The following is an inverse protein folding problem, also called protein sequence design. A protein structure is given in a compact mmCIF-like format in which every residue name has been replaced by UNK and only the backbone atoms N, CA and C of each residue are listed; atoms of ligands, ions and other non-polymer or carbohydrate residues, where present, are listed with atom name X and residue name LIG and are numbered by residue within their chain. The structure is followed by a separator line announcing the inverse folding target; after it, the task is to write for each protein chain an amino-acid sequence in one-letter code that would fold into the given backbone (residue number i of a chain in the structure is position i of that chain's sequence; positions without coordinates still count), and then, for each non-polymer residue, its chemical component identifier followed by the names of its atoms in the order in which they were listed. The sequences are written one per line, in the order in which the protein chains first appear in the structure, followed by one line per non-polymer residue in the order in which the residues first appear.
data_IF_132525045327
#
_entry.id   IF_132525045327
#
_cell.length_a   1.000
_cell.length_b   1.000
_cell.length_c   1.000
_cell.angle_alpha   90.00
_cell.angle_beta   90.00
_cell.angle_gamma   90.00
#
_symmetry.space_group_name_H-M   'P 1'
#
loop_
_entity.id
_entity.type
_entity.pdbx_description
1 polymer ?
#
# COMPACT_ATOMS: atom_id res chain seq x y z
N UNK A 1 5.85 25.15 48.74
CA UNK A 1 7.06 24.93 48.03
C UNK A 1 6.65 23.65 47.08
N UNK A 2 5.94 23.04 46.58
CA UNK A 2 5.60 22.17 46.17
C UNK A 2 4.89 22.16 44.84
N UNK A 3 4.84 22.98 43.92
CA UNK A 3 3.99 23.13 42.81
C UNK A 3 4.77 23.26 41.26
N UNK A 4 5.83 22.77 40.86
CA UNK A 4 6.54 22.30 39.91
C UNK A 4 6.92 20.98 39.23
N UNK A 5 6.34 20.35 39.74
CA UNK A 5 6.62 18.92 38.60
C UNK A 5 4.71 19.02 38.07
N UNK A 6 4.59 19.16 37.28
CA UNK A 6 3.49 18.42 36.42
C UNK A 6 3.31 19.20 34.79
N UNK A 7 4.38 19.11 34.16
CA UNK A 7 4.35 19.68 32.96
C UNK A 7 5.48 19.23 31.69
N UNK A 8 5.36 17.87 31.90
CA UNK A 8 6.32 17.38 30.89
C UNK A 8 5.90 15.64 30.60
N UNK A 9 5.15 15.67 30.13
CA UNK A 9 4.14 14.47 29.43
C UNK A 9 2.72 14.92 28.39
N UNK A 10 3.63 15.66 27.18
CA UNK A 10 2.84 15.77 26.43
C UNK A 10 3.21 15.83 25.05
N UNK A 11 4.18 15.23 24.44
CA UNK A 11 4.87 15.39 23.42
C UNK A 11 5.40 14.45 22.47
N UNK A 12 5.02 13.30 22.87
CA UNK A 12 5.11 11.90 21.75
C UNK A 12 4.38 11.12 21.33
N UNK A 13 3.53 11.56 21.28
CA UNK A 13 2.09 10.88 20.32
C UNK A 13 1.63 11.11 19.14
N UNK A 14 2.27 12.75 18.48
CA UNK A 14 1.60 13.71 17.19
C UNK A 14 2.65 12.98 15.79
N UNK A 15 4.17 12.74 16.52
CA UNK A 15 4.61 12.43 15.58
C UNK A 15 4.51 10.34 14.59
N UNK A 16 3.79 9.88 15.72
CA UNK A 16 3.74 8.39 14.89
C UNK A 16 2.40 8.23 14.17
N UNK A 17 1.42 9.56 14.15
CA UNK A 17 -0.04 9.25 12.89
C UNK A 17 0.78 10.33 11.80
N UNK A 18 1.53 11.29 11.84
CA UNK A 18 1.70 11.80 11.17
C UNK A 18 2.86 10.97 10.06
N UNK A 19 3.43 10.12 10.49
CA UNK A 19 4.53 9.05 9.47
C UNK A 19 3.62 8.24 9.10
N UNK A 20 2.81 7.91 9.54
CA UNK A 20 2.16 6.55 8.67
C UNK A 20 0.74 7.07 7.91
N UNK A 21 0.22 8.68 7.81
CA UNK A 21 -0.46 9.43 6.85
C UNK A 21 0.66 9.75 5.63
N UNK A 22 1.66 10.60 5.94
CA UNK A 22 2.65 10.38 4.55
C UNK A 22 2.85 9.06 3.98
N UNK A 23 3.26 7.98 4.77
CA UNK A 23 3.01 6.73 4.32
C UNK A 23 2.10 6.17 3.40
N UNK A 24 0.96 6.78 3.68
CA UNK A 24 -0.44 6.22 3.27
C UNK A 24 -0.51 6.86 1.76
N UNK A 25 -0.34 8.39 2.04
CA UNK A 25 -0.40 9.42 0.93
C UNK A 25 0.41 8.88 -0.19
N UNK A 26 1.84 8.77 0.16
CA UNK A 26 3.05 8.33 -0.81
C UNK A 26 2.43 6.71 -0.97
N UNK A 27 1.60 6.15 -0.87
CA UNK A 27 1.40 5.00 -1.49
C UNK A 27 0.15 5.09 -2.47
N UNK A 28 -1.35 6.03 -1.81
CA UNK A 28 -2.17 6.31 -2.63
C UNK A 28 -1.35 7.19 -4.08
N UNK A 29 -0.25 7.99 -3.97
CA UNK A 29 0.17 8.54 -4.83
C UNK A 29 0.98 7.42 -6.31
N UNK A 30 1.87 6.69 -5.71
CA UNK A 30 2.31 5.85 -5.99
C UNK A 30 1.46 4.99 -7.06
N UNK A 31 0.56 4.23 -6.27
CA UNK A 31 -0.97 3.41 -6.65
C UNK A 31 -1.66 4.04 -7.88
N UNK A 32 -2.06 5.39 -7.60
CA UNK A 32 -2.26 5.94 -9.21
C UNK A 32 -1.60 6.48 -10.10
N UNK A 33 -0.02 6.85 -9.74
CA UNK A 33 0.57 6.62 -11.04
C UNK A 33 0.78 5.61 -11.31
N UNK A 34 1.27 4.53 -11.21
CA UNK A 34 1.22 3.42 -11.98
C UNK A 34 0.70 2.02 -11.63
N UNK A 35 -0.48 2.07 -10.87
CA UNK A 35 -1.39 0.87 -10.75
C UNK A 35 -3.07 1.49 -11.38
N UNK A 36 -3.48 2.19 -11.32
CA UNK A 36 -4.56 2.80 -11.32
C UNK A 36 -5.11 2.69 -12.94
N UNK A 37 -4.10 3.33 -14.03
CA UNK A 37 -4.58 2.43 -15.22
C UNK A 37 -5.10 1.36 -15.49
N UNK A 38 -4.90 0.47 -15.10
CA UNK A 38 -4.90 -0.99 -15.10
C UNK A 38 -6.08 -1.61 -13.61
N UNK A 39 -5.79 -0.91 -12.84
CA UNK A 39 -6.82 -1.08 -11.92
C UNK A 39 -7.44 -0.12 -10.79
N UNK A 40 -8.20 1.06 -12.10
CA UNK A 40 -8.90 1.92 -11.59
C UNK A 40 -9.62 1.33 -10.32
N UNK A 41 -10.31 2.02 -8.89
CA UNK A 41 -10.78 1.80 -7.84
C UNK A 41 -10.81 -0.39 -7.35
N UNK A 42 -9.42 -0.21 -7.51
CA UNK A 42 -9.07 -1.77 -7.24
C UNK A 42 -9.46 -2.88 -8.51
N UNK A 43 -10.13 -2.37 -9.72
CA UNK A 43 -10.32 -3.19 -10.33
C UNK A 43 -9.55 -3.69 -11.43
N UNK A 44 -9.72 -4.38 -12.55
CA UNK A 44 -8.53 -4.49 -13.23
C UNK A 44 -9.80 -4.86 -14.77
N UNK A 45 -9.38 -4.02 -15.79
CA UNK A 45 -9.53 -3.48 -17.07
C UNK A 45 -9.09 -4.91 -18.11
N UNK A 46 -8.54 -5.62 -17.72
CA UNK A 46 -7.93 -6.78 -18.12
C UNK A 46 -8.77 -7.59 -18.04
N UNK A 47 -8.69 -8.05 -16.46
CA UNK A 47 -9.54 -9.26 -16.14
C UNK A 47 -10.05 -8.78 -15.14
N UNK A 48 -11.40 -8.60 -15.12
CA UNK A 48 -12.16 -8.64 -14.25
C UNK A 48 -12.76 -9.50 -12.93
N UNK A 49 -12.21 -10.41 -13.46
CA UNK A 49 -12.00 -12.20 -11.89
C UNK A 49 -10.83 -11.49 -11.06
N UNK A 50 -9.80 -11.21 -11.63
CA UNK A 50 -8.28 -10.67 -11.05
C UNK A 50 -8.34 -9.45 -10.35
N UNK A 51 -8.92 -9.10 -9.67
CA UNK A 51 -9.37 -7.13 -9.09
C UNK A 51 -8.01 -7.47 -7.57
N UNK A 52 -8.16 -6.18 -7.21
CA UNK A 52 -7.02 -6.02 -6.15
C UNK A 52 -8.06 -6.36 -4.64
N UNK A 53 -9.37 -6.43 -5.14
CA UNK A 53 -10.01 -6.89 -3.75
C UNK A 53 -9.18 -7.97 -2.93
N UNK A 54 -9.60 -7.89 -1.80
CA UNK A 54 -9.23 -9.10 -1.21
C UNK A 54 -10.21 -10.65 -1.26
N UNK A 55 -11.46 -10.53 -1.81
CA UNK A 55 -11.79 -11.60 -2.33
C UNK A 55 -11.64 -11.74 -3.61
N UNK A 56 -11.02 -10.72 -4.20
CA UNK A 56 -10.46 -11.96 -5.42
C UNK A 56 -9.19 -12.50 -5.31
N UNK A 57 -8.11 -11.16 -4.71
CA UNK A 57 -6.95 -11.82 -4.01
C UNK A 57 -6.68 -13.03 -3.86
N UNK A 58 -7.35 -13.00 -2.86
CA UNK A 58 -7.35 -15.06 -2.20
C UNK A 58 -7.77 -16.08 -2.60
N UNK A 59 -9.09 -15.91 -4.21
CA UNK A 59 -9.28 -16.65 -5.05
C UNK A 59 -8.48 -16.97 -5.85
N UNK A 60 -7.41 -15.92 -6.31
CA UNK A 60 -6.37 -16.19 -6.94
C UNK A 60 -4.68 -16.34 -5.86
N UNK A 61 -4.99 -17.19 -5.06
CA UNK A 61 -3.98 -17.44 -4.45
C UNK A 61 -3.07 -16.10 -3.49
N UNK A 62 -3.23 -14.80 -3.35
CA UNK A 62 -2.68 -13.76 -3.31
C UNK A 62 -3.12 -14.05 -1.60
N UNK A 63 -2.74 -14.08 -0.44
CA UNK A 63 -3.16 -14.17 1.05
C UNK A 63 -2.06 -13.18 1.79
N UNK A 64 -0.92 -12.75 1.25
CA UNK A 64 0.10 -11.73 2.00
C UNK A 64 0.54 -10.78 1.27
N UNK A 65 0.61 -9.18 2.42
CA UNK A 65 1.31 -8.31 1.44
C UNK A 65 2.51 -8.98 0.31
N UNK A 66 3.47 -9.59 0.40
CA UNK A 66 3.95 -10.35 -0.01
C UNK A 66 3.85 -10.52 -1.26
N UNK A 67 2.71 -11.52 -1.46
CA UNK A 67 2.54 -12.01 -2.49
C UNK A 67 1.87 -11.20 -3.67
N UNK A 68 1.11 -9.81 -3.14
CA UNK A 68 1.31 -8.64 -4.50
C UNK A 68 2.71 -8.36 -4.68
N UNK A 69 3.75 -7.94 -4.13
CA UNK A 69 4.72 -7.71 -4.61
C UNK A 69 5.97 -8.61 -5.29
N UNK A 70 5.43 -9.64 -5.44
CA UNK A 70 5.65 -11.12 -6.02
C UNK A 70 4.99 -11.06 -7.45
N UNK A 71 3.85 -10.42 -7.29
CA UNK A 71 2.99 -10.49 -8.90
C UNK A 71 3.59 -9.32 -9.32
N UNK A 72 3.83 -7.73 -8.99
CA UNK A 72 4.58 -6.78 -9.49
C UNK A 72 6.19 -7.07 -9.99
N UNK A 73 6.64 -7.90 -9.47
CA UNK A 73 8.06 -8.54 -9.66
C UNK A 73 8.02 -9.64 -10.93
N UNK A 74 6.75 -9.96 -10.99
CA UNK A 74 6.77 -11.19 -11.89
C UNK A 74 4.84 -11.37 -12.16
N UNK A 75 5.12 -10.58 -12.98
CA UNK A 75 3.21 -10.40 -13.11
C UNK A 75 3.02 -11.54 -14.50
N UNK A 76 1.75 -12.02 -14.35
CA UNK A 76 1.31 -13.04 -15.61
C UNK A 76 1.34 -12.15 -16.86
N UNK A 77 0.84 -12.94 -18.30
CA UNK A 77 0.55 -11.43 -19.42
C UNK A 77 -0.86 -10.88 -18.87
N UNK A 78 0.02 -9.67 -19.70
CA UNK A 78 -1.34 -8.44 -19.51
C UNK A 78 -0.83 -7.69 -18.66
N UNK A 79 0.12 -7.66 -17.38
CA UNK A 79 0.51 -6.65 -16.63
C UNK A 79 1.62 -6.58 -17.00
N UNK A 80 2.09 -4.79 -16.37
CA UNK A 80 3.50 -4.83 -16.74
C UNK A 80 4.60 -5.23 -15.43
N UNK A 81 5.49 -5.44 -15.83
CA UNK A 81 6.57 -5.85 -15.00
C UNK A 81 7.30 -4.33 -14.37
N UNK A 82 6.96 -4.40 -13.02
CA UNK A 82 8.09 -3.79 -12.19
C UNK A 82 8.94 -4.09 -11.49
N UNK A 83 10.35 -3.80 -11.37
CA UNK A 83 11.85 -4.11 -11.12
C UNK A 83 11.82 -2.99 -10.25
N UNK A 84 12.69 -3.51 -9.59
CA UNK A 84 13.37 -2.15 -8.59
C UNK A 84 13.97 -1.17 -8.65
N UNK A 85 14.24 -1.28 -9.52
CA UNK A 85 14.41 0.38 -10.53
C UNK A 85 13.56 1.04 -10.56
N UNK A 86 12.36 0.64 -10.96
CA UNK A 86 11.13 1.23 -11.18
C UNK A 86 9.89 2.07 -9.75
N UNK A 87 10.15 0.39 -9.23
CA UNK A 87 9.53 0.60 -7.80
C UNK A 87 10.87 0.20 -6.92
N UNK A 88 11.55 0.61 -6.23
CA UNK A 88 12.02 -0.05 -5.16
C UNK A 88 11.03 -0.09 -3.72
N UNK A 89 11.67 -1.23 -3.25
CA UNK A 89 11.00 -2.55 -2.31
C UNK A 89 10.35 -1.62 -1.25
N UNK A 90 11.02 -0.10 -0.73
CA UNK A 90 10.40 0.51 0.31
C UNK A 90 8.80 0.91 -0.59
N UNK A 91 9.15 1.47 -1.72
CA UNK A 91 8.00 2.25 -2.56
C UNK A 91 7.12 1.00 -2.66
N UNK A 92 7.14 -0.45 -3.08
CA UNK A 92 6.30 -1.47 -3.43
C UNK A 92 5.75 -1.75 -1.95
N UNK A 93 6.09 -1.47 -0.64
CA UNK A 93 5.93 -1.77 0.57
C UNK A 93 4.39 -0.66 0.50
N UNK A 94 4.94 0.25 0.37
CA UNK A 94 3.93 1.41 0.97
C UNK A 94 2.65 1.39 -0.49
N UNK A 95 2.89 0.91 -1.32
CA UNK A 95 1.81 0.54 -2.57
C UNK A 95 0.88 -0.36 -1.70
N UNK A 96 1.70 -1.32 -1.38
CA UNK A 96 0.88 -2.87 -0.75
C UNK A 96 -0.22 -2.86 0.68
N UNK A 97 0.57 -1.73 0.94
CA UNK A 97 -0.14 -1.32 2.52
C UNK A 97 -1.38 -0.44 2.24
N UNK A 98 -1.26 0.18 1.00
CA UNK A 98 -2.60 1.30 0.44
C UNK A 98 -3.33 0.46 -0.11
N UNK A 99 -3.06 -0.94 -0.97
CA UNK A 99 -3.74 -1.87 -1.47
C UNK A 99 -4.61 -2.18 -0.57
N UNK A 100 -3.98 -3.22 0.48
CA UNK A 100 -4.74 -3.60 1.42
C UNK A 100 -5.53 -3.48 2.32
N UNK A 101 -5.34 -2.15 2.92
CA UNK A 101 -6.58 -1.15 3.74
C UNK A 101 -7.41 -0.65 2.94
N UNK A 102 -6.92 -0.15 1.27
CA UNK A 102 -8.62 0.53 0.82
C UNK A 102 -9.20 -0.82 -0.10
N UNK A 103 -9.15 -1.81 -0.36
CA UNK A 103 -9.21 -2.78 -1.26
C UNK A 103 -9.98 -4.02 -0.70
N UNK A 104 -9.91 -4.01 0.76
CA UNK A 104 -10.24 -5.15 1.90
C UNK A 104 -11.77 -4.56 1.82
#
# INVERSE_FOLDING_TARGET
MLFLIFLFIISVSVASFAKEDAKKDKGESLFKENCSPCHPDGGNVINPQKTLHKKDREANNIWKPADVVSKMRNPEPGMTKFDKKTIPDKDAKVIVEYIVKTFD
#
